data_IF_974728523396
#
_entry.id   IF_974728523396
#
_cell.length_a   1.000
_cell.length_b   1.000
_cell.length_c   1.000
_cell.angle_alpha   90.00
_cell.angle_beta   90.00
_cell.angle_gamma   90.00
#
_symmetry.space_group_name_H-M   'P 1'
#
loop_
_entity.id
_entity.type
_entity.pdbx_description
1 polymer ?
#
# COMPACT_ATOMS: atom_id res chain seq x y z
N UNK A 1 6.21 3.09 -5.80
CA UNK A 1 5.54 1.75 -5.56
C UNK A 1 6.60 0.80 -6.41
N UNK A 2 7.02 -0.43 -6.16
CA UNK A 2 7.91 -1.34 -6.81
C UNK A 2 7.34 -2.36 -6.92
N UNK A 3 7.00 -3.25 -7.81
CA UNK A 3 6.71 -4.73 -8.88
C UNK A 3 7.97 -5.30 -8.61
N UNK A 4 7.88 -6.25 -7.78
CA UNK A 4 9.29 -7.35 -8.10
C UNK A 4 8.53 -9.24 -8.20
N UNK A 5 8.45 -8.88 -9.15
CA UNK A 5 7.95 -10.41 -10.28
C UNK A 5 8.91 -11.81 -10.10
N UNK A 6 10.45 -11.81 -9.99
CA UNK A 6 10.81 -12.62 -9.42
C UNK A 6 10.39 -13.63 -7.76
N UNK A 7 10.13 -12.42 -7.23
CA UNK A 7 10.00 -12.80 -5.93
C UNK A 7 8.52 -12.16 -5.43
N UNK A 8 7.61 -12.24 -6.34
CA UNK A 8 6.35 -12.22 -6.25
C UNK A 8 5.83 -11.39 -5.37
N UNK A 9 6.29 -10.07 -5.07
CA UNK A 9 6.41 -9.08 -4.15
C UNK A 9 5.86 -7.71 -4.94
N UNK A 10 4.94 -7.00 -4.31
CA UNK A 10 4.86 -5.35 -4.71
C UNK A 10 5.18 -4.75 -3.33
N UNK A 11 6.20 -3.81 -3.40
CA UNK A 11 6.51 -2.66 -2.06
C UNK A 11 5.91 -1.11 -2.20
N UNK A 12 5.10 -0.73 -1.14
CA UNK A 12 4.91 1.00 -2.09
C UNK A 12 5.22 1.67 -1.03
N UNK A 13 6.49 2.50 -1.04
CA UNK A 13 7.30 3.04 -0.35
C UNK A 13 6.68 4.32 0.19
N UNK A 14 5.35 4.67 -0.53
CA UNK A 14 4.74 6.29 0.23
C UNK A 14 4.20 5.84 1.85
N UNK A 15 4.02 4.43 1.65
CA UNK A 15 3.66 3.92 3.44
C UNK A 15 4.04 2.74 4.03
N UNK A 16 5.73 2.59 3.15
CA UNK A 16 6.06 1.29 3.53
C UNK A 16 5.64 0.12 3.62
N UNK A 17 4.80 -0.26 2.96
CA UNK A 17 3.99 -1.48 2.80
C UNK A 17 4.73 -2.24 1.91
N UNK A 18 4.71 -3.85 2.42
CA UNK A 18 4.93 -5.05 1.51
C UNK A 18 4.24 -5.69 1.15
N UNK A 19 3.62 -6.45 0.28
CA UNK A 19 2.50 -7.39 0.04
C UNK A 19 3.56 -9.02 -1.02
N UNK A 20 3.30 -10.15 -0.29
CA UNK A 20 4.02 -11.15 -1.64
C UNK A 20 2.76 -11.68 -2.22
N UNK A 21 1.80 -10.65 -2.27
CA UNK A 21 0.75 -11.09 -3.59
C UNK A 21 1.01 -10.61 -4.50
N UNK A 22 1.85 -10.57 -5.63
CA UNK A 22 2.04 -9.69 -6.91
C UNK A 22 0.96 -10.19 -7.64
N UNK A 23 0.65 -11.45 -7.65
CA UNK A 23 -0.23 -11.72 -8.91
C UNK A 23 -1.57 -11.38 -8.82
N UNK A 24 -2.02 -11.57 -7.48
CA UNK A 24 -3.46 -11.54 -7.16
C UNK A 24 -3.56 -9.63 -7.23
N UNK A 25 -2.45 -8.82 -6.99
CA UNK A 25 -2.19 -7.37 -7.29
C UNK A 25 -2.50 -7.11 -8.43
N UNK A 26 -2.03 -7.98 -9.42
CA UNK A 26 -1.59 -7.86 -11.17
C UNK A 26 -3.39 -7.99 -11.52
N UNK A 27 -3.97 -8.97 -10.93
CA UNK A 27 -5.53 -9.81 -10.67
C UNK A 27 -6.51 -8.87 -10.48
N UNK A 28 -6.26 -7.56 -10.46
CA UNK A 28 -7.38 -6.51 -9.56
C UNK A 28 -7.25 -7.06 -8.00
N UNK A 29 -6.65 -7.71 -7.70
CA UNK A 29 -7.25 -7.62 -5.86
C UNK A 29 -6.28 -6.42 -5.08
N UNK A 30 -6.65 -5.38 -5.40
CA UNK A 30 -6.28 -3.97 -4.78
C UNK A 30 -6.84 -3.72 -3.77
N UNK A 31 -7.54 -4.36 -2.75
CA UNK A 31 -8.34 -3.67 -1.86
C UNK A 31 -7.35 -3.48 -0.27
N UNK A 32 -6.63 -4.26 -0.55
CA UNK A 32 -5.83 -4.20 1.00
C UNK A 32 -4.82 -3.26 0.20
N UNK A 33 -4.13 -2.96 -0.73
CA UNK A 33 -3.55 -1.61 -0.84
C UNK A 33 -4.15 -0.31 -0.80
N UNK A 34 -5.02 -0.23 -0.99
CA UNK A 34 -5.92 1.18 -1.49
C UNK A 34 -6.54 1.41 -0.10
N UNK A 35 -6.93 0.70 0.63
CA UNK A 35 -7.03 0.39 2.49
C UNK A 35 -6.35 1.04 2.94
N UNK A 36 -4.75 0.19 3.13
CA UNK A 36 -3.90 0.78 4.33
C UNK A 36 -3.07 2.24 3.48
N UNK A 37 -3.25 2.70 2.04
CA UNK A 37 -2.74 4.01 1.59
C UNK A 37 -4.16 5.18 2.26
N UNK A 38 -5.58 4.43 1.76
CA UNK A 38 -6.30 5.87 2.71
C UNK A 38 -6.22 5.75 4.29
N UNK A 39 -5.79 4.56 5.22
CA UNK A 39 -5.78 4.89 6.46
C UNK A 39 -4.86 5.64 6.97
N UNK A 40 -3.29 5.74 6.04
CA UNK A 40 -2.56 6.49 6.50
C UNK A 40 -2.54 7.76 6.14
N UNK A 41 -3.19 8.02 4.74
CA UNK A 41 -3.55 9.33 4.62
C UNK A 41 -4.80 9.88 5.52
N UNK A 42 -5.73 9.31 6.60
CA UNK A 42 -6.54 9.83 7.28
C UNK A 42 -6.14 10.03 8.58
N UNK A 43 -5.02 9.01 8.87
CA UNK A 43 -3.77 9.46 10.16
C UNK A 43 -2.79 10.51 9.78
N UNK A 44 -2.51 10.43 8.90
CA UNK A 44 -1.47 12.29 8.44
C UNK A 44 -2.45 13.29 8.54
N UNK A 45 -4.02 13.48 7.88
CA UNK A 45 -5.05 14.71 7.94
C UNK A 45 -5.26 14.40 9.88
N UNK A 46 -5.49 13.69 10.54
CA UNK A 46 -5.46 13.85 12.04
C UNK A 46 -4.51 14.18 12.78
N UNK A 47 -3.44 14.38 12.14
CA UNK A 47 -2.35 14.74 12.80
C UNK A 47 -2.15 15.81 12.45
N UNK A 48 -2.42 16.50 11.55
CA UNK A 48 -2.13 18.04 10.87
C UNK A 48 -3.21 18.74 11.60
N UNK A 49 -4.09 18.29 11.97
CA UNK A 49 -5.33 18.68 12.71
C UNK A 49 -5.04 19.02 14.16
N UNK A 50 -4.47 18.04 14.75
CA UNK A 50 -3.83 18.72 16.35
C UNK A 50 -2.69 19.59 16.10
N UNK A 51 -2.03 20.08 15.22
CA UNK A 51 -0.76 21.27 15.60
C UNK A 51 -2.06 22.33 15.03
#
# INVERSE_FOLDING_TARGET
>A
RTYNYPQGRVTDHRINLTLHKLDFVMDGDLEEITNALIAEHQAELLAAMGD
#
